data_IF_524107168498
#
_entry.id   IF_524107168498
#
_cell.length_a   1.000
_cell.length_b   1.000
_cell.length_c   1.000
_cell.angle_alpha   90.00
_cell.angle_beta   90.00
_cell.angle_gamma   90.00
#
_symmetry.space_group_name_H-M   'P 1'
#
loop_
_entity.id
_entity.type
_entity.pdbx_description
1 polymer ?
#
# COMPACT_ATOMS: atom_id res chain seq x y z
N UNK A 1 -39.69 -30.20 21.79
CA UNK A 1 -40.06 -30.69 20.20
C UNK A 1 -38.94 -29.68 19.50
N UNK A 2 -37.63 -30.49 19.53
CA UNK A 2 -36.42 -30.25 19.09
C UNK A 2 -36.45 -31.15 17.58
N UNK A 3 -37.62 -30.17 16.62
CA UNK A 3 -37.31 -30.30 15.07
C UNK A 3 -38.21 -31.77 14.81
N UNK A 4 -38.52 -32.73 15.86
CA UNK A 4 -39.49 -33.80 15.62
C UNK A 4 -40.92 -33.64 15.99
N UNK A 5 -42.12 -34.49 14.98
CA UNK A 5 -42.93 -34.28 15.40
C UNK A 5 -43.42 -35.04 16.10
N UNK A 6 -44.44 -34.86 16.90
CA UNK A 6 -44.86 -35.59 18.27
C UNK A 6 -45.84 -36.87 17.56
N UNK A 7 -46.39 -36.87 16.04
CA UNK A 7 -47.30 -38.19 16.05
C UNK A 7 -46.46 -39.14 15.79
N UNK A 8 -45.36 -39.05 15.43
CA UNK A 8 -44.09 -40.35 15.16
C UNK A 8 -44.16 -40.59 16.10
N UNK A 9 -44.13 -40.15 17.47
CA UNK A 9 -43.96 -41.33 18.56
C UNK A 9 -45.07 -41.49 19.46
N UNK A 10 -46.61 -41.64 19.17
CA UNK A 10 -47.42 -41.94 19.86
C UNK A 10 -47.82 -43.06 19.46
N UNK A 11 -47.74 -44.54 20.12
CA UNK A 11 -47.58 -45.81 20.21
C UNK A 11 -48.26 -46.22 21.81
N UNK A 12 -49.22 -47.15 21.41
CA UNK A 12 -49.94 -47.76 22.95
C UNK A 12 -48.62 -48.61 23.92
N UNK A 13 -47.29 -49.34 22.89
CA UNK A 13 -46.03 -49.79 23.66
C UNK A 13 -44.97 -48.93 23.74
N UNK A 14 -44.98 -47.71 23.82
CA UNK A 14 -43.58 -46.51 23.83
C UNK A 14 -43.39 -46.55 24.89
N UNK A 15 -43.77 -47.05 26.36
CA UNK A 15 -43.00 -47.19 27.69
C UNK A 15 -42.85 -48.28 27.47
N UNK A 16 -42.85 -49.61 27.12
CA UNK A 16 -42.74 -51.09 27.11
C UNK A 16 -41.03 -50.89 26.18
N UNK A 17 -41.30 -50.65 24.99
CA UNK A 17 -40.26 -50.20 24.30
C UNK A 17 -38.87 -49.01 25.20
N UNK A 18 -39.15 -47.64 25.73
CA UNK A 18 -38.12 -47.48 26.44
C UNK A 18 -37.54 -48.04 27.63
N UNK A 19 -38.60 -48.85 28.57
CA UNK A 19 -37.78 -49.49 29.29
C UNK A 19 -36.89 -50.68 28.94
N UNK A 20 -36.95 -51.37 27.76
CA UNK A 20 -36.17 -52.10 27.16
C UNK A 20 -34.97 -51.23 26.42
N UNK A 21 -35.19 -50.05 26.18
CA UNK A 21 -33.89 -48.92 25.33
C UNK A 21 -33.39 -49.08 26.65
N UNK A 22 -33.72 -48.20 28.07
CA UNK A 22 -33.34 -48.26 29.25
C UNK A 22 -32.26 -49.17 29.68
N UNK A 23 -32.90 -50.16 29.49
CA UNK A 23 -31.97 -51.54 29.99
C UNK A 23 -30.98 -51.98 28.98
N UNK A 24 -30.76 -51.87 27.94
CA UNK A 24 -29.97 -51.58 26.77
C UNK A 24 -28.80 -50.80 26.92
N UNK A 25 -29.39 -49.47 27.29
CA UNK A 25 -28.24 -48.17 27.76
C UNK A 25 -27.28 -48.84 29.20
N UNK A 26 -28.07 -48.95 30.05
CA UNK A 26 -27.45 -49.72 31.35
C UNK A 26 -26.31 -50.59 31.25
N UNK A 27 -26.76 -51.53 30.26
CA UNK A 27 -25.94 -52.15 29.58
C UNK A 27 -24.51 -52.14 28.77
N UNK A 28 -25.01 -50.87 28.36
CA UNK A 28 -23.57 -50.60 27.44
C UNK A 28 -23.08 -49.29 28.59
N UNK A 29 -23.31 -48.68 29.17
CA UNK A 29 -23.15 -47.84 30.03
C UNK A 29 -22.19 -48.63 31.23
N UNK A 30 -22.23 -50.02 31.66
CA UNK A 30 -21.79 -50.92 32.36
C UNK A 30 -20.50 -51.55 31.38
N UNK A 31 -20.71 -51.40 30.11
CA UNK A 31 -19.90 -51.96 29.25
C UNK A 31 -18.56 -51.30 29.12
N UNK A 32 -18.83 -50.20 29.54
CA UNK A 32 -18.18 -48.61 29.41
C UNK A 32 -17.70 -47.79 28.27
N UNK A 33 -18.99 -48.45 26.83
CA UNK A 33 -19.08 -47.70 26.00
C UNK A 33 -18.84 -46.35 25.60
N UNK A 34 -19.55 -45.51 27.15
CA UNK A 34 -19.70 -44.07 27.21
C UNK A 34 -18.08 -43.73 28.13
N UNK A 35 -17.38 -44.30 28.50
CA UNK A 35 -16.52 -44.00 29.24
C UNK A 35 -15.04 -43.25 28.19
N UNK A 36 -14.87 -42.16 27.78
CA UNK A 36 -14.45 -41.23 27.66
C UNK A 36 -12.80 -41.49 28.14
N UNK A 37 -11.96 -42.18 28.04
CA UNK A 37 -10.24 -42.30 28.31
C UNK A 37 -9.38 -41.26 27.97
N UNK A 38 -9.73 -40.51 28.68
CA UNK A 38 -8.52 -39.27 28.73
C UNK A 38 -7.13 -39.87 29.19
N UNK A 39 -6.58 -40.55 28.61
CA UNK A 39 -4.88 -41.24 28.31
C UNK A 39 -4.42 -39.86 29.00
N UNK A 40 -3.74 -39.58 30.04
CA UNK A 40 -2.63 -38.92 30.87
C UNK A 40 -1.56 -38.87 29.96
N UNK A 41 -1.72 -36.83 29.61
CA UNK A 41 -0.55 -37.11 28.80
C UNK A 41 0.66 -36.36 29.66
N UNK A 42 1.70 -37.51 29.23
CA UNK A 42 3.19 -37.09 29.77
C UNK A 42 3.43 -36.19 29.78
N UNK A 43 4.25 -35.41 30.48
CA UNK A 43 5.10 -33.79 30.34
C UNK A 43 5.60 -34.21 28.94
N UNK A 44 6.42 -34.90 28.95
CA UNK A 44 7.15 -34.77 27.30
C UNK A 44 6.07 -34.81 26.33
N UNK A 45 5.18 -35.31 26.31
CA UNK A 45 4.12 -35.31 25.28
C UNK A 45 3.76 -33.93 24.99
N UNK A 46 3.14 -33.30 26.22
CA UNK A 46 3.07 -31.98 26.43
C UNK A 46 4.15 -30.57 25.86
N UNK A 47 5.05 -30.92 26.23
CA UNK A 47 5.90 -30.44 25.83
C UNK A 47 6.54 -30.29 24.35
N UNK A 48 6.25 -31.69 23.75
CA UNK A 48 6.45 -31.69 22.33
C UNK A 48 4.98 -31.11 21.64
N UNK A 49 4.18 -31.12 21.95
CA UNK A 49 3.27 -30.37 21.88
C UNK A 49 3.20 -28.75 21.71
N UNK A 50 3.64 -28.01 22.64
CA UNK A 50 3.79 -26.91 22.58
C UNK A 50 5.26 -26.47 21.58
N UNK A 51 6.10 -27.50 21.66
CA UNK A 51 6.92 -26.75 20.88
C UNK A 51 6.84 -27.27 18.92
N UNK A 52 5.86 -28.17 18.69
CA UNK A 52 4.95 -28.43 17.47
C UNK A 52 4.80 -27.21 16.92
N UNK A 53 3.32 -26.59 17.99
CA UNK A 53 2.68 -25.21 18.16
C UNK A 53 3.70 -23.68 17.27
N UNK A 54 4.59 -23.66 18.44
CA UNK A 54 5.80 -22.81 18.37
C UNK A 54 6.36 -23.23 16.49
N UNK A 55 6.62 -24.43 16.34
CA UNK A 55 7.42 -24.38 14.79
C UNK A 55 6.24 -24.31 13.83
N UNK A 56 5.02 -24.60 13.81
CA UNK A 56 3.65 -24.31 12.80
C UNK A 56 3.41 -23.30 12.93
N UNK A 57 3.75 -22.61 14.23
CA UNK A 57 3.56 -20.56 13.88
C UNK A 57 4.50 -20.10 13.13
N UNK A 58 5.80 -20.31 13.54
CA UNK A 58 6.93 -20.11 12.97
C UNK A 58 7.00 -19.67 11.41
N UNK A 59 6.82 -21.16 11.11
CA UNK A 59 6.71 -21.80 9.78
C UNK A 59 5.58 -20.72 8.87
N UNK A 60 4.47 -20.33 9.83
CA UNK A 60 3.75 -19.67 8.99
C UNK A 60 3.85 -18.53 8.51
N UNK A 61 4.77 -17.73 9.38
CA UNK A 61 5.05 -16.59 9.98
C UNK A 61 5.91 -16.48 8.42
N UNK A 62 7.02 -17.29 8.55
CA UNK A 62 8.07 -17.32 7.18
C UNK A 62 7.41 -17.43 5.55
N UNK A 63 6.45 -18.09 6.05
CA UNK A 63 5.83 -18.04 4.80
C UNK A 63 4.98 -16.91 4.36
N UNK A 64 4.33 -16.01 5.25
CA UNK A 64 3.48 -15.07 4.81
C UNK A 64 4.69 -13.90 4.41
N UNK A 65 5.76 -13.91 5.45
CA UNK A 65 6.73 -13.07 5.10
C UNK A 65 7.51 -12.69 3.73
N UNK A 66 7.27 -14.27 3.15
CA UNK A 66 8.13 -14.83 2.05
C UNK A 66 6.96 -14.27 0.70
N UNK A 67 5.78 -14.45 0.61
CA UNK A 67 5.00 -14.27 -0.08
C UNK A 67 5.07 -12.71 0.02
N UNK A 68 4.76 -11.57 1.22
CA UNK A 68 4.86 -10.64 1.24
C UNK A 68 5.75 -9.83 0.39
N UNK A 69 7.32 -10.75 0.68
CA UNK A 69 8.58 -9.78 -0.41
C UNK A 69 8.15 -10.54 -1.91
N UNK A 70 6.78 -11.50 -2.10
CA UNK A 70 6.68 -11.36 -3.67
C UNK A 70 6.36 -10.41 -4.06
N UNK A 71 6.86 -9.67 -5.37
CA UNK A 71 6.15 -8.27 -5.83
C UNK A 71 6.35 -8.57 -7.24
N UNK A 72 5.23 -8.15 -8.33
CA UNK A 72 5.60 -7.82 -9.99
C UNK A 72 6.81 -6.73 -10.59
N UNK A 73 8.14 -6.82 -10.16
CA UNK A 73 9.15 -6.19 -10.56
C UNK A 73 10.44 -7.09 -10.01
N UNK A 74 11.30 -5.99 -10.98
CA UNK A 74 12.83 -7.04 -10.31
C UNK A 74 13.28 -6.61 -9.05
N UNK A 75 13.63 -7.26 -8.01
CA UNK A 75 13.84 -7.35 -6.63
C UNK A 75 15.65 -6.62 -6.63
N UNK A 76 15.48 -5.53 -5.86
CA UNK A 76 16.26 -4.60 -5.41
C UNK A 76 17.09 -5.44 -5.08
N UNK A 77 18.90 -5.01 -4.93
CA UNK A 77 19.65 -5.83 -4.62
C UNK A 77 20.08 -5.53 -3.26
N UNK A 78 20.40 -6.64 -2.05
CA UNK A 78 20.62 -6.35 -0.74
C UNK A 78 21.87 -4.76 -0.42
N UNK A 79 22.86 -5.06 -1.17
CA UNK A 79 23.91 -3.93 -1.34
C UNK A 79 23.72 -2.90 -1.83
N UNK A 80 22.53 -2.22 -2.35
CA UNK A 80 22.44 -1.09 -2.19
C UNK A 80 21.69 -0.48 -1.13
N UNK A 81 20.77 -0.98 -0.61
CA UNK A 81 20.06 -1.23 0.31
C UNK A 81 20.87 -0.62 1.79
N UNK A 82 20.70 -0.01 2.88
CA UNK A 82 21.40 -0.20 4.27
C UNK A 82 20.60 -0.48 5.20
N UNK A 83 20.99 -1.47 6.19
CA UNK A 83 20.83 -2.54 7.08
C UNK A 83 20.62 -1.78 8.28
N UNK A 84 19.84 -1.80 9.03
CA UNK A 84 19.31 -0.92 10.51
C UNK A 84 20.23 -1.93 11.36
N UNK A 85 21.38 -0.88 12.09
CA UNK A 85 21.65 -1.44 13.29
C UNK A 85 20.99 -2.39 14.17
N UNK A 86 20.37 -1.49 14.63
CA UNK A 86 18.99 -2.17 15.76
C UNK A 86 18.45 -3.56 15.48
N UNK A 87 17.87 -3.47 14.19
CA UNK A 87 17.12 -4.80 13.61
C UNK A 87 18.03 -5.70 13.11
N UNK A 88 19.21 -6.04 12.94
CA UNK A 88 20.32 -7.00 12.72
C UNK A 88 20.68 -7.42 14.44
N UNK A 89 20.98 -6.75 15.12
CA UNK A 89 21.12 -7.27 16.73
C UNK A 89 19.71 -7.71 17.54
N UNK A 90 18.73 -7.50 17.10
CA UNK A 90 17.08 -8.08 17.78
C UNK A 90 17.23 -9.64 16.94
N UNK A 91 17.31 -9.80 15.47
CA UNK A 91 17.69 -10.97 15.15
C UNK A 91 18.72 -11.46 15.74
N UNK A 92 20.00 -11.68 15.41
CA UNK A 92 20.94 -12.39 15.85
C UNK A 92 20.34 -12.66 18.05
N UNK A 93 20.18 -11.60 18.33
CA UNK A 93 20.45 -11.89 19.77
C UNK A 93 18.90 -12.76 20.14
N UNK A 94 18.34 -12.79 19.38
CA UNK A 94 17.10 -13.87 19.31
C UNK A 94 17.21 -15.19 18.72
N UNK A 95 18.59 -15.14 18.15
CA UNK A 95 19.23 -16.53 17.55
C UNK A 95 20.34 -16.86 18.44
N UNK A 96 20.47 -16.28 19.91
CA UNK A 96 21.12 -16.84 21.04
C UNK A 96 22.38 -16.25 20.35
N UNK A 97 22.93 -15.90 19.57
CA UNK A 97 24.18 -14.65 19.71
C UNK A 97 24.50 -13.67 20.44
N UNK A 98 25.41 -13.90 21.26
CA UNK A 98 25.77 -12.46 22.08
C UNK A 98 26.21 -11.49 21.19
N UNK A 99 25.23 -10.35 21.72
CA UNK A 99 25.35 -9.45 20.80
C UNK A 99 25.82 -7.83 21.66
N UNK A 100 26.33 -7.60 22.96
CA UNK A 100 26.86 -6.93 23.72
C UNK A 100 28.48 -5.77 23.63
N UNK A 101 28.59 -6.73 23.42
CA UNK A 101 30.27 -6.29 22.43
C UNK A 101 30.41 -5.71 21.31
N UNK A 102 29.23 -5.38 20.74
CA UNK A 102 29.26 -4.88 19.27
C UNK A 102 30.11 -3.46 18.96
N UNK A 103 30.19 -2.87 19.92
CA UNK A 103 30.71 -1.31 20.09
C UNK A 103 32.03 -1.00 19.28
N UNK A 104 32.98 -2.53 18.87
CA UNK A 104 34.11 -2.51 18.51
C UNK A 104 34.19 -3.55 16.77
N UNK A 105 32.70 -4.00 17.01
CA UNK A 105 32.67 -4.67 15.45
C UNK A 105 32.63 -3.51 14.61
N UNK A 106 33.33 -4.89 13.06
CA UNK A 106 33.55 -4.12 11.61
C UNK A 106 32.25 -3.00 11.22
N UNK A 107 30.99 -3.58 11.16
CA UNK A 107 30.14 -2.93 10.78
C UNK A 107 29.32 -1.67 11.98
N UNK A 108 30.29 -1.98 13.56
CA UNK A 108 29.30 -0.35 14.07
C UNK A 108 30.88 0.66 14.05
N UNK A 109 31.79 0.36 13.96
CA UNK A 109 33.38 1.23 13.49
C UNK A 109 32.86 2.01 12.54
N UNK A 110 32.86 1.13 11.43
CA UNK A 110 32.40 2.26 9.54
C UNK A 110 31.15 3.10 10.08
N UNK A 111 30.15 3.22 11.41
CA UNK A 111 29.22 3.88 11.16
C UNK A 111 29.61 5.51 12.21
N UNK A 112 30.61 5.16 12.84
CA UNK A 112 31.16 6.03 13.65
C UNK A 112 32.19 7.33 12.79
N UNK A 113 32.28 6.69 11.42
CA UNK A 113 32.45 7.85 10.10
C UNK A 113 32.29 9.04 9.87
N UNK A 114 30.83 8.51 10.41
CA UNK A 114 29.68 9.73 9.79
C UNK A 114 29.99 11.32 10.54
N UNK A 115 30.34 10.87 11.30
CA UNK A 115 30.53 12.34 12.03
C UNK A 115 31.70 13.31 11.30
N UNK A 116 31.16 14.15 10.01
CA UNK A 116 31.91 15.17 9.42
C UNK A 116 32.27 16.06 10.95
N UNK A 117 33.80 16.16 11.14
CA UNK A 117 34.37 17.67 12.09
C UNK A 117 33.39 18.91 11.38
N UNK A 118 32.48 18.93 11.96
CA UNK A 118 31.50 20.15 11.46
C UNK A 118 32.46 21.58 11.00
N UNK A 119 32.66 21.71 9.50
CA UNK A 119 34.00 22.96 9.19
C UNK A 119 32.67 23.74 8.74
N UNK A 120 32.58 25.01 9.80
CA UNK A 120 31.58 25.83 10.00
C UNK A 120 31.11 25.94 8.41
N UNK A 121 29.73 26.00 8.57
CA UNK A 121 28.91 26.97 8.10
C UNK A 121 27.47 26.46 8.58
N UNK A 122 26.56 26.77 9.67
CA UNK A 122 24.94 27.38 10.15
C UNK A 122 24.71 28.18 8.83
N UNK A 123 24.26 27.84 8.05
CA UNK A 123 23.84 29.33 7.06
C UNK A 123 22.31 29.16 7.72
N UNK A 124 22.46 30.06 8.44
CA UNK A 124 21.63 31.22 8.51
C UNK A 124 20.26 31.22 7.22
N UNK A 125 19.00 31.43 7.16
CA UNK A 125 18.13 31.17 5.34
C UNK A 125 19.02 32.32 4.93
N UNK A 126 19.84 31.79 3.83
CA UNK A 126 20.94 32.65 2.90
C UNK A 126 19.93 33.02 1.64
N UNK A 127 19.11 33.63 2.02
CA UNK A 127 19.09 35.00 0.57
C UNK A 127 19.90 34.26 -0.38
N UNK A 128 19.44 33.91 -1.84
CA UNK A 128 19.81 33.11 -3.01
C UNK A 128 20.98 34.62 -3.19
N UNK A 129 21.99 34.42 -3.23
CA UNK A 129 23.33 35.44 -3.67
C UNK A 129 22.95 35.85 -5.04
N UNK A 130 22.98 37.11 -4.99
CA UNK A 130 23.05 38.16 -6.35
C UNK A 130 23.80 38.02 -6.90
N UNK A 131 25.03 37.28 -6.95
CA UNK A 131 26.47 37.39 -7.17
C UNK A 131 25.81 35.85 -8.07
N UNK A 132 25.82 35.77 -9.15
CA UNK A 132 25.77 35.10 -10.35
C UNK A 132 26.98 34.57 -10.60
N UNK A 133 27.13 33.67 -10.36
CA UNK A 133 28.53 32.82 -11.09
C UNK A 133 28.58 32.64 -12.27
N UNK A 134 30.11 32.98 -12.70
CA UNK A 134 30.83 33.73 -13.87
C UNK A 134 30.46 32.80 -15.23
N UNK A 135 29.68 31.77 -15.18
CA UNK A 135 30.09 30.39 -15.95
C UNK A 135 28.45 30.29 -16.53
N UNK A 136 27.27 30.60 -16.71
CA UNK A 136 26.19 29.94 -17.82
C UNK A 136 25.57 31.55 -18.18
N UNK A 137 25.12 31.62 -18.87
CA UNK A 137 24.14 32.02 -20.29
C UNK A 137 23.02 33.47 -19.80
N UNK A 138 23.78 33.50 -18.80
CA UNK A 138 22.29 34.87 -17.72
C UNK A 138 22.49 36.20 -18.27
N UNK A 139 23.70 36.62 -19.45
CA UNK A 139 24.07 37.63 -18.92
C UNK A 139 22.95 38.68 -19.70
N UNK A 140 22.15 37.94 -20.70
CA UNK A 140 21.04 38.51 -21.06
C UNK A 140 19.77 38.64 -20.15
N UNK A 141 19.04 39.27 -20.04
CA UNK A 141 17.49 39.41 -19.17
C UNK A 141 16.66 38.74 -19.73
N UNK A 142 15.70 38.10 -19.56
CA UNK A 142 14.70 37.70 -20.29
C UNK A 142 13.92 38.24 -21.02
N UNK A 143 14.13 37.72 -22.37
CA UNK A 143 13.17 38.83 -23.07
C UNK A 143 11.91 39.49 -23.03
N UNK A 144 11.17 39.21 -22.12
CA UNK A 144 9.87 39.81 -21.87
C UNK A 144 10.39 41.06 -20.46
N UNK A 145 11.59 41.68 -20.40
CA UNK A 145 11.76 42.49 -19.56
C UNK A 145 13.38 43.14 -20.39
N UNK A 146 14.08 42.18 -21.20
CA UNK A 146 15.12 42.92 -21.98
C UNK A 146 14.92 44.61 -22.67
N UNK A 147 13.50 44.72 -23.10
CA UNK A 147 13.58 46.23 -23.91
C UNK A 147 12.66 46.88 -22.71
N UNK A 148 12.74 46.82 -21.48
CA UNK A 148 11.86 47.77 -20.29
C UNK A 148 13.00 48.27 -19.22
N UNK A 149 12.60 49.35 -19.30
CA UNK A 149 13.75 50.33 -18.69
C UNK A 149 13.52 49.75 -16.84
N UNK A 150 12.49 49.57 -16.36
CA UNK A 150 12.43 49.51 -15.22
C UNK A 150 11.23 48.80 -14.59
N UNK A 151 11.35 47.86 -13.53
CA UNK A 151 10.17 47.24 -13.16
C UNK A 151 9.08 47.67 -13.37
N UNK A 152 8.75 48.57 -13.38
CA UNK A 152 7.29 49.43 -12.33
C UNK A 152 6.84 49.14 -14.57
N UNK A 153 7.66 49.58 -15.47
CA UNK A 153 7.34 49.55 -16.59
C UNK A 153 6.79 47.91 -17.14
N UNK A 154 7.91 47.05 -16.49
CA UNK A 154 7.58 45.74 -16.75
C UNK A 154 6.24 45.43 -16.36
N UNK A 155 5.76 45.71 -15.19
CA UNK A 155 4.29 45.34 -14.44
C UNK A 155 3.29 46.39 -14.93
N UNK A 156 3.59 47.42 -15.44
CA UNK A 156 2.77 48.15 -16.48
C UNK A 156 2.21 47.01 -17.28
N UNK A 157 3.26 46.60 -18.66
CA UNK A 157 3.30 45.96 -19.60
C UNK A 157 2.70 44.68 -19.16
N UNK A 158 2.89 43.48 -18.18
CA UNK A 158 2.10 42.49 -17.88
C UNK A 158 0.30 43.18 -17.74
N UNK A 159 0.45 43.79 -16.86
CA UNK A 159 -0.88 44.23 -16.90
C UNK A 159 -1.92 44.85 -18.51
N UNK A 160 -1.27 44.89 -18.67
CA UNK A 160 -1.99 45.72 -20.52
C UNK A 160 -1.79 44.24 -21.41
N UNK A 161 -0.92 43.46 -21.25
CA UNK A 161 -0.64 41.99 -21.82
C UNK A 161 -2.33 41.30 -21.09
N UNK A 162 -2.40 41.22 -19.97
CA UNK A 162 -3.84 40.27 -19.38
C UNK A 162 -4.30 40.91 -19.78
N UNK A 163 -4.97 42.54 -19.80
CA UNK A 163 -5.86 43.44 -19.63
C UNK A 163 -6.74 42.50 -21.70
N UNK A 164 -5.21 42.70 -22.48
CA UNK A 164 -5.77 42.72 -24.00
C UNK A 164 -5.80 41.37 -24.33
N UNK A 165 -5.59 40.30 -23.29
CA UNK A 165 -6.58 38.71 -23.46
C UNK A 165 -8.09 38.16 -22.87
N UNK A 166 -7.99 39.61 -22.46
CA UNK A 166 -9.65 38.83 -22.06
C UNK A 166 -10.76 38.74 -22.49
N UNK A 167 -10.56 39.40 -24.03
CA UNK A 167 -11.46 38.89 -25.06
C UNK A 167 -11.34 37.15 -25.73
N UNK A 168 -10.61 36.85 -25.71
CA UNK A 168 -10.23 35.64 -25.82
C UNK A 168 -10.33 34.41 -24.81
N UNK A 169 -10.06 35.07 -23.85
CA UNK A 169 -10.83 34.11 -22.18
C UNK A 169 -12.28 34.50 -22.45
N UNK A 170 -12.86 35.17 -22.66
CA UNK A 170 -14.12 35.42 -22.51
C UNK A 170 -14.95 34.32 -23.60
N UNK A 171 -14.09 34.45 -25.20
CA UNK A 171 -14.80 33.30 -25.80
C UNK A 171 -14.21 32.29 -25.78
N UNK A 172 -13.19 31.69 -24.83
CA UNK A 172 -12.90 30.60 -23.92
C UNK A 172 -12.07 30.06 -24.57
N UNK A 173 -11.56 30.48 -25.78
CA UNK A 173 -10.22 29.89 -26.59
C UNK A 173 -8.85 29.60 -25.55
N UNK A 174 -8.05 28.71 -26.01
CA UNK A 174 -6.93 27.93 -25.59
C UNK A 174 -6.06 28.68 -25.65
N UNK A 175 -5.84 29.89 -26.02
CA UNK A 175 -4.54 30.76 -25.96
C UNK A 175 -4.70 31.23 -27.85
N UNK A 176 -3.61 32.77 -28.03
CA UNK A 176 -3.14 33.19 -29.24
C UNK A 176 -3.46 32.47 -30.69
N UNK A 177 -2.76 31.07 -30.27
CA UNK A 177 -2.65 30.36 -31.49
C UNK A 177 -4.08 29.71 -31.78
N UNK A 178 -5.47 29.57 -30.85
CA UNK A 178 -6.55 28.87 -30.99
C UNK A 178 -7.75 29.86 -31.65
N UNK A 179 -7.40 30.04 -33.49
CA UNK A 179 -8.20 30.89 -34.45
C UNK A 179 -9.01 29.59 -35.52
N UNK A 180 -9.14 28.91 -34.81
CA UNK A 180 -10.31 27.85 -34.88
C UNK A 180 -11.33 27.98 -35.33
N UNK A 181 -11.95 28.05 -36.78
CA UNK A 181 -13.37 28.82 -36.99
C UNK A 181 -14.64 27.30 -36.84
N UNK A 182 -15.32 27.12 -35.98
CA UNK A 182 -16.49 26.14 -36.02
C UNK A 182 -17.16 25.78 -37.40
N UNK A 183 -17.53 24.65 -38.18
CA UNK A 183 -19.12 24.48 -38.36
C UNK A 183 -20.21 24.64 -37.66
N UNK A 184 -20.45 25.72 -37.59
CA UNK A 184 -22.03 25.75 -36.53
C UNK A 184 -22.92 25.10 -37.26
N UNK A 185 -23.23 24.90 -38.96
CA UNK A 185 -24.45 24.48 -39.51
C UNK A 185 -23.47 23.85 -40.94
N UNK A 186 -23.26 22.50 -40.42
CA UNK A 186 -22.66 21.69 -41.39
C UNK A 186 -23.81 20.93 -42.32
N UNK A 187 -23.02 21.00 -43.43
CA UNK A 187 -24.17 20.59 -44.16
C UNK A 187 -25.08 19.13 -44.36
N UNK A 188 -23.99 18.29 -43.82
CA UNK A 188 -24.73 17.21 -43.80
C UNK A 188 -25.85 17.01 -43.07
N UNK A 189 -25.95 17.71 -41.73
CA UNK A 189 -26.99 17.41 -41.01
C UNK A 189 -28.84 18.48 -41.46
N UNK A 190 -28.58 19.53 -42.14
CA UNK A 190 -29.19 20.60 -42.73
C UNK A 190 -29.63 20.44 -44.34
N UNK A 191 -29.16 19.46 -45.17
CA UNK A 191 -29.36 19.84 -46.40
C UNK A 191 -30.03 18.29 -46.77
N UNK A 192 -30.57 18.04 -47.49
CA UNK A 192 -31.19 16.69 -47.75
C UNK A 192 -32.22 16.03 -46.97
N UNK A 193 -32.56 14.60 -47.65
CA UNK A 193 -34.18 14.53 -47.00
C UNK A 193 -33.67 12.83 -46.78
N UNK A 194 -33.92 11.91 -45.95
CA UNK A 194 -33.86 10.68 -45.34
C UNK A 194 -35.21 9.92 -46.97
N UNK A 195 -34.19 8.75 -47.28
CA UNK A 195 -35.27 7.88 -48.31
C UNK A 195 -35.57 6.70 -47.67
N UNK A 196 -36.20 5.88 -48.42
CA UNK A 196 -36.32 4.68 -47.96
C UNK A 196 -35.30 4.14 -48.57
N UNK A 197 -34.36 3.60 -47.84
CA UNK A 197 -33.22 2.75 -47.91
C UNK A 197 -31.96 2.57 -47.07
N UNK A 198 -30.76 2.68 -47.61
CA UNK A 198 -29.59 3.33 -46.85
C UNK A 198 -29.73 4.48 -46.44
N UNK A 199 -29.02 4.53 -45.12
CA UNK A 199 -29.00 5.84 -44.47
C UNK A 199 -27.86 6.40 -44.17
N UNK A 200 -27.90 7.47 -44.23
CA UNK A 200 -26.19 8.33 -43.95
C UNK A 200 -25.51 8.24 -42.73
N UNK A 201 -26.24 8.18 -41.58
CA UNK A 201 -25.70 7.79 -39.98
C UNK A 201 -26.59 6.53 -39.88
N UNK A 202 -25.72 6.15 -38.67
CA UNK A 202 -26.02 4.18 -37.96
C UNK A 202 -27.06 4.99 -36.85
#
# INVERSE_FOLDING_TARGET
MEGHNIADYIDPEIMKKLELLEQEEELKEKAGEYDSDEESEDEEMQEIRVLAKQIREKKQLLVATSKEKDIHGPRMPRTTTKVERAKLEKEMGGLGLDMTDKDDSHYAQNARRSRSVTKKRKRDVSVVPTSKTRSQSASRPPRDQSGLRDATMVKKAKIMMKIGQRDMIRQGKKGEGDRHIYDLKPKHLFSGKRTNGTNDRR
#
